data_IF_595544518229
#
_entry.id   IF_595544518229
#
_cell.length_a   1.000
_cell.length_b   1.000
_cell.length_c   1.000
_cell.angle_alpha   90.00
_cell.angle_beta   90.00
_cell.angle_gamma   90.00
#
_symmetry.space_group_name_H-M   'P 1'
#
loop_
_entity.id
_entity.type
_entity.pdbx_description
1 polymer ?
#
# COMPACT_ATOMS: atom_id res chain seq x y z
N UNK A 1 11.70 0.86 -26.89
CA UNK A 1 10.76 1.98 -27.73
C UNK A 1 9.68 1.07 -27.95
N UNK A 2 9.77 -0.52 -28.33
CA UNK A 2 8.37 -1.29 -29.21
C UNK A 2 7.59 -1.47 -28.46
N UNK A 3 7.76 -1.43 -26.92
CA UNK A 3 6.31 -1.50 -25.94
C UNK A 3 5.56 -0.20 -25.64
N UNK A 4 6.14 1.23 -25.61
CA UNK A 4 5.24 1.94 -25.47
C UNK A 4 4.58 2.27 -27.41
N UNK A 5 5.12 2.29 -28.37
CA UNK A 5 4.75 1.74 -29.66
C UNK A 5 3.24 1.16 -29.67
N UNK A 6 3.92 -0.19 -29.08
CA UNK A 6 2.85 -1.05 -28.90
C UNK A 6 1.54 -0.66 -27.66
N UNK A 7 1.67 0.07 -26.73
CA UNK A 7 0.57 0.55 -26.27
C UNK A 7 -0.21 1.47 -27.15
N UNK A 8 0.64 2.41 -27.47
CA UNK A 8 0.15 3.56 -28.53
C UNK A 8 -0.89 3.14 -29.59
N UNK A 9 -0.40 1.50 -29.92
CA UNK A 9 -1.66 0.93 -31.29
C UNK A 9 -2.16 0.55 -30.32
N UNK A 10 -2.37 -0.13 -29.12
CA UNK A 10 -3.78 -0.60 -28.49
C UNK A 10 -4.79 0.74 -28.37
N UNK A 11 -4.19 2.02 -27.81
CA UNK A 11 -5.46 2.94 -27.66
C UNK A 11 -5.72 3.49 -29.17
N UNK A 12 -4.78 3.68 -30.29
CA UNK A 12 -5.22 3.94 -31.69
C UNK A 12 -5.99 3.39 -32.25
N UNK A 13 -6.10 1.67 -32.15
CA UNK A 13 -6.54 0.82 -32.86
C UNK A 13 -5.39 0.59 -34.03
N UNK A 14 -4.19 0.60 -33.97
CA UNK A 14 -3.25 0.26 -35.32
C UNK A 14 -2.81 -0.82 -35.14
N UNK A 15 -3.67 -1.89 -35.53
CA UNK A 15 -3.43 -3.37 -35.81
C UNK A 15 -2.09 -3.62 -36.70
N UNK A 16 -1.42 -3.40 -37.66
CA UNK A 16 -0.79 -3.31 -38.77
C UNK A 16 0.62 -3.07 -37.98
N UNK A 17 0.48 -1.96 -37.23
CA UNK A 17 2.13 -1.38 -37.08
C UNK A 17 2.24 -2.00 -35.39
N UNK A 18 1.09 -2.70 -34.64
CA UNK A 18 1.33 -3.14 -33.63
C UNK A 18 1.82 -4.74 -33.62
N UNK A 19 1.63 -5.12 -34.98
CA UNK A 19 2.06 -6.27 -35.40
C UNK A 19 3.40 -6.51 -35.77
N UNK A 20 4.19 -5.34 -36.04
CA UNK A 20 5.55 -4.98 -36.32
C UNK A 20 6.43 -4.47 -35.30
N UNK A 21 5.93 -4.40 -34.03
CA UNK A 21 6.31 -4.22 -33.07
C UNK A 21 6.78 -5.27 -32.27
N UNK A 22 6.69 -7.04 -32.57
CA UNK A 22 6.91 -7.73 -32.26
C UNK A 22 7.02 -8.28 -30.39
N UNK A 23 5.93 -7.54 -29.70
CA UNK A 23 6.32 -7.54 -28.23
C UNK A 23 5.60 -8.96 -28.00
N UNK A 24 6.54 -9.06 -26.73
CA UNK A 24 5.28 -10.49 -26.04
C UNK A 24 4.15 -10.14 -25.15
N UNK A 25 3.44 -10.83 -25.15
CA UNK A 25 2.13 -10.93 -24.72
C UNK A 25 1.75 -9.66 -23.39
N UNK A 26 1.72 -8.90 -23.60
CA UNK A 26 1.48 -8.06 -22.40
C UNK A 26 0.16 -7.42 -22.13
N UNK A 27 0.19 -7.54 -20.23
CA UNK A 27 -0.74 -7.42 -19.74
C UNK A 27 -1.46 -5.88 -19.39
N UNK A 28 -0.44 -4.70 -20.04
CA UNK A 28 -0.84 -3.41 -19.42
C UNK A 28 -1.48 -3.29 -21.14
N UNK A 29 -1.06 -3.53 -22.03
CA UNK A 29 -1.18 -3.27 -23.41
C UNK A 29 -2.46 -3.91 -23.90
N UNK A 30 -3.04 -5.29 -23.53
CA UNK A 30 -4.01 -5.86 -23.75
C UNK A 30 -5.05 -5.61 -22.60
N UNK A 31 -4.71 -4.24 -21.50
CA UNK A 31 -5.94 -3.68 -20.83
C UNK A 31 -6.38 -2.32 -21.43
N UNK A 32 -5.19 -1.69 -21.99
CA UNK A 32 -5.18 -1.04 -22.99
C UNK A 32 -6.34 -1.05 -24.20
N UNK A 33 -5.84 -1.90 -24.95
CA UNK A 33 -6.23 -2.19 -26.01
C UNK A 33 -8.02 -2.63 -25.60
N UNK A 34 -8.71 -3.45 -25.04
CA UNK A 34 -9.61 -3.80 -24.07
C UNK A 34 -10.68 -2.12 -24.00
N UNK A 35 -10.15 -1.66 -23.03
CA UNK A 35 -10.63 -0.38 -22.70
C UNK A 35 -10.56 0.70 -24.03
N UNK A 36 -9.74 0.64 -25.03
CA UNK A 36 -9.92 1.51 -26.15
C UNK A 36 -11.06 0.45 -27.55
N UNK A 37 -11.20 -0.62 -27.13
CA UNK A 37 -12.13 -1.20 -28.46
C UNK A 37 -11.53 -1.94 -29.17
N UNK A 38 -10.02 -1.89 -28.87
CA UNK A 38 -8.82 -2.39 -30.02
C UNK A 38 -9.21 -3.98 -29.80
N UNK A 39 -10.48 -4.97 -30.37
CA UNK A 39 -10.31 -6.19 -30.03
C UNK A 39 -9.50 -6.86 -31.39
N UNK A 40 -9.28 -6.54 -32.13
CA UNK A 40 -7.90 -7.36 -32.86
C UNK A 40 -6.77 -7.52 -32.17
N UNK A 41 -6.51 -6.38 -31.46
CA UNK A 41 -5.03 -6.90 -30.73
C UNK A 41 -5.33 -6.83 -29.68
N UNK A 42 -6.55 -6.87 -28.77
CA UNK A 42 -7.11 -7.84 -27.06
C UNK A 42 -7.04 -8.94 -27.63
N UNK A 43 -7.61 -9.40 -28.45
CA UNK A 43 -7.79 -11.14 -29.07
C UNK A 43 -6.51 -11.67 -29.24
N UNK A 44 -5.51 -11.02 -30.22
CA UNK A 44 -4.37 -11.72 -30.24
C UNK A 44 -3.65 -11.76 -29.15
N UNK A 45 -3.30 -10.80 -28.63
CA UNK A 45 -2.93 -11.07 -26.65
C UNK A 45 -3.65 -12.11 -26.25
N UNK A 46 -4.69 -12.32 -25.98
CA UNK A 46 -5.75 -13.31 -25.21
C UNK A 46 -5.33 -14.80 -25.49
N UNK A 47 -4.83 -14.72 -26.98
CA UNK A 47 -5.11 -15.92 -27.42
C UNK A 47 -3.64 -16.94 -27.09
N UNK A 48 -2.63 -16.04 -26.49
CA UNK A 48 -1.30 -16.79 -26.06
C UNK A 48 -2.43 -17.52 -24.89
N UNK A 49 -1.04 -18.59 -24.57
CA UNK A 49 -0.86 -19.14 -22.98
C UNK A 49 -1.03 -18.28 -21.68
N UNK A 50 0.19 -17.44 -22.07
CA UNK A 50 0.78 -17.20 -21.07
C UNK A 50 0.22 -15.43 -21.15
N UNK A 51 0.29 -14.41 -20.22
CA UNK A 51 0.53 -13.40 -20.13
C UNK A 51 2.10 -12.54 -19.70
N UNK A 52 2.77 -11.08 -19.88
CA UNK A 52 3.50 -10.85 -19.23
C UNK A 52 3.71 -9.67 -18.27
N UNK A 53 3.98 -9.41 -17.08
CA UNK A 53 4.12 -8.28 -17.14
C UNK A 53 5.48 -7.55 -17.35
N UNK A 54 5.37 -6.71 -18.38
CA UNK A 54 6.75 -5.86 -19.04
C UNK A 54 6.74 -4.79 -18.61
N UNK A 55 5.66 -3.68 -19.12
CA UNK A 55 5.46 -2.18 -18.22
C UNK A 55 5.02 -2.27 -16.78
N UNK A 56 5.57 -1.22 -16.65
CA UNK A 56 4.89 -1.51 -15.14
C UNK A 56 4.71 0.24 -15.11
N UNK A 57 3.68 0.49 -14.88
CA UNK A 57 2.82 1.71 -14.56
C UNK A 57 3.45 2.51 -13.19
N UNK A 58 3.53 1.86 -12.15
CA UNK A 58 4.03 2.32 -10.88
C UNK A 58 4.93 2.80 -10.45
N UNK A 59 6.45 2.30 -11.68
CA UNK A 59 7.62 2.82 -11.59
C UNK A 59 7.91 3.56 -13.22
N UNK A 60 7.16 3.62 -13.76
CA UNK A 60 6.85 4.02 -15.23
C UNK A 60 8.40 3.34 -15.99
N UNK A 61 8.58 1.86 -15.90
CA UNK A 61 9.41 1.24 -15.81
C UNK A 61 9.02 0.01 -16.98
N UNK A 62 10.21 -0.14 -17.77
CA UNK A 62 9.70 -1.15 -18.62
C UNK A 62 10.87 -2.43 -18.62
N UNK A 63 10.63 -3.99 -17.88
CA UNK A 63 11.39 -4.93 -17.53
C UNK A 63 11.35 -5.67 -18.33
N UNK A 64 12.86 -6.23 -19.09
CA UNK A 64 13.38 -7.44 -19.92
C UNK A 64 13.81 -8.46 -19.06
N UNK A 65 14.29 -7.86 -18.26
CA UNK A 65 15.03 -8.85 -17.11
C UNK A 65 13.80 -10.12 -16.22
N UNK A 66 13.87 -11.37 -16.70
CA UNK A 66 13.06 -12.53 -16.11
C UNK A 66 11.35 -12.09 -16.44
N UNK A 67 10.65 -11.88 -17.52
CA UNK A 67 9.50 -11.67 -17.44
C UNK A 67 8.71 -12.51 -16.70
N UNK A 68 7.92 -11.31 -15.78
CA UNK A 68 6.73 -12.42 -15.06
C UNK A 68 5.88 -12.82 -15.71
N UNK A 69 5.24 -14.10 -15.50
CA UNK A 69 4.05 -14.19 -16.22
C UNK A 69 2.94 -13.60 -15.22
N UNK A 70 2.14 -13.04 -15.59
CA UNK A 70 0.74 -12.07 -15.10
C UNK A 70 -0.71 -12.63 -15.65
N UNK A 71 -1.67 -12.21 -14.94
CA UNK A 71 -3.12 -12.05 -15.44
C UNK A 71 -3.25 -10.66 -15.67
N UNK A 72 -4.17 -10.78 -16.27
CA UNK A 72 -4.99 -9.17 -16.32
C UNK A 72 -5.90 -8.98 -14.78
N UNK A 73 -5.42 -7.82 -13.94
CA UNK A 73 -5.76 -7.32 -12.90
C UNK A 73 -6.11 -6.16 -12.59
N UNK A 74 -6.29 -5.52 -13.52
CA UNK A 74 -6.36 -3.43 -13.85
C UNK A 74 -5.47 -3.10 -13.03
N UNK A 75 -4.13 -3.55 -13.56
CA UNK A 75 -2.95 -2.53 -12.53
C UNK A 75 -2.79 -1.74 -13.66
N UNK A 76 -3.51 -1.25 -14.80
CA UNK A 76 -2.74 -0.18 -15.56
C UNK A 76 -3.56 1.14 -15.48
N UNK A 77 -2.49 2.28 -15.70
CA UNK A 77 -2.84 3.12 -15.99
C UNK A 77 -3.95 3.53 -17.06
N UNK A 78 -5.20 3.10 -17.66
CA UNK A 78 -5.77 3.35 -18.56
C UNK A 78 -5.77 5.08 -19.02
N UNK A 79 -5.86 4.98 -20.96
CA UNK A 79 -5.83 6.37 -21.30
C UNK A 79 -7.01 7.20 -20.76
N UNK A 80 -8.42 6.78 -20.43
CA UNK A 80 -9.29 7.36 -19.78
C UNK A 80 -9.01 7.87 -18.22
N UNK A 81 -8.23 7.36 -17.63
CA UNK A 81 -7.52 7.42 -16.19
C UNK A 81 -6.49 8.61 -16.01
N UNK A 82 -6.24 9.04 -17.68
CA UNK A 82 -5.22 10.49 -17.46
C UNK A 82 -5.86 11.77 -17.91
N UNK A 83 -7.47 11.37 -18.04
CA UNK A 83 -8.38 12.62 -18.43
C UNK A 83 -8.75 12.66 -17.10
N UNK A 84 -9.00 11.97 -16.12
CA UNK A 84 -9.40 12.58 -14.28
C UNK A 84 -7.74 13.46 -14.01
N UNK A 85 -8.00 14.63 -13.21
CA UNK A 85 -7.70 16.18 -12.79
C UNK A 85 -8.19 16.22 -11.51
N UNK A 86 -6.88 16.29 -11.25
CA UNK A 86 -7.33 16.98 -9.32
C UNK A 86 -6.98 18.42 -9.37
N UNK A 87 -7.47 19.70 -8.77
CA UNK A 87 -7.24 20.62 -8.24
C UNK A 87 -6.00 20.90 -7.46
N UNK A 88 -4.79 21.76 -7.64
CA UNK A 88 -3.50 21.97 -6.72
C UNK A 88 -4.45 23.04 -5.49
N UNK A 89 -4.73 22.82 -4.24
CA UNK A 89 -5.34 23.35 -3.52
C UNK A 89 -4.01 23.95 -2.94
N UNK A 90 -4.28 25.39 -1.91
CA UNK A 90 -2.98 26.05 -0.71
C UNK A 90 -2.36 24.51 -0.13
N UNK A 91 -1.02 24.66 -0.19
CA UNK A 91 0.10 23.45 0.46
C UNK A 91 -0.29 24.14 2.22
N UNK A 92 -0.08 23.09 3.04
CA UNK A 92 -0.17 23.44 4.34
C UNK A 92 0.89 22.64 5.17
N UNK A 93 1.51 23.59 6.16
CA UNK A 93 2.34 22.95 6.97
C UNK A 93 3.57 23.95 7.02
N UNK A 94 4.54 23.09 7.92
CA UNK A 94 6.18 24.44 7.78
C UNK A 94 6.57 24.45 6.46
N UNK A 95 6.87 25.70 5.74
CA UNK A 95 7.91 25.43 4.86
C UNK A 95 8.93 25.60 5.21
N UNK A 96 9.74 23.71 4.74
CA UNK A 96 10.80 23.52 5.08
C UNK A 96 12.00 24.32 4.01
N UNK A 97 12.42 25.22 4.70
CA UNK A 97 13.77 26.48 3.52
C UNK A 97 14.61 25.43 3.44
N UNK A 98 14.86 25.04 1.89
CA UNK A 98 16.28 24.49 1.55
C UNK A 98 17.27 24.95 2.19
N UNK A 99 17.05 26.09 2.33
CA UNK A 99 18.39 26.49 2.91
C UNK A 99 19.09 26.56 4.48
N UNK A 100 17.74 26.36 5.10
CA UNK A 100 18.49 26.39 6.42
C UNK A 100 18.81 24.93 6.94
N UNK A 101 20.24 24.93 6.96
CA UNK A 101 21.12 23.65 7.21
C UNK A 101 20.70 23.84 9.34
N UNK A 102 19.83 22.86 9.93
CA UNK A 102 19.91 23.15 11.42
C UNK A 102 21.08 22.24 11.66
N UNK A 103 22.48 23.16 11.27
CA UNK A 103 23.51 22.78 11.59
C UNK A 103 24.14 23.67 12.48
N UNK A 104 24.06 24.48 13.14
CA UNK A 104 23.98 25.79 13.52
C UNK A 104 22.67 25.74 14.74
N UNK A 105 22.94 25.90 16.30
CA UNK A 105 21.90 25.94 17.30
C UNK A 105 21.40 26.74 17.42
N UNK A 106 20.85 27.63 16.65
CA UNK A 106 19.53 28.89 16.71
C UNK A 106 18.43 28.51 16.70
N UNK A 107 17.88 28.07 18.21
CA UNK A 107 16.44 27.65 17.92
C UNK A 107 15.67 28.97 17.00
N UNK A 108 15.20 28.54 15.82
CA UNK A 108 14.13 29.35 15.25
C UNK A 108 13.15 30.25 16.27
N UNK A 109 13.60 31.75 16.15
CA UNK A 109 12.82 32.82 16.94
C UNK A 109 11.42 32.26 16.69
N UNK A 110 10.46 31.95 18.05
CA UNK A 110 9.15 31.34 17.88
C UNK A 110 8.29 32.65 17.72
N UNK A 111 7.72 33.27 16.59
CA UNK A 111 7.15 34.40 16.11
C UNK A 111 6.21 34.51 17.43
N UNK A 112 6.20 35.19 17.98
CA UNK A 112 4.78 35.52 19.32
C UNK A 112 3.52 35.41 19.08
N UNK A 113 3.46 36.09 17.52
CA UNK A 113 1.75 36.61 17.71
C UNK A 113 1.15 35.34 16.78
N UNK A 114 1.20 33.70 17.00
CA UNK A 114 0.67 32.97 16.18
C UNK A 114 -0.07 32.39 17.71
N UNK A 115 0.26 33.49 18.87
CA UNK A 115 -0.73 32.85 20.11
C UNK A 115 -2.23 32.58 19.51
N UNK A 116 -2.91 31.73 19.55
CA UNK A 116 -4.27 31.91 19.31
C UNK A 116 -5.08 31.94 17.54
N UNK A 117 -4.24 31.84 16.69
CA UNK A 117 -4.73 32.31 15.21
C UNK A 117 -5.01 30.81 14.33
N UNK A 118 -5.82 30.20 14.30
CA UNK A 118 -6.41 28.94 13.48
C UNK A 118 -4.93 28.55 12.48
N UNK A 119 -4.04 28.51 12.33
CA UNK A 119 -2.77 28.24 11.68
C UNK A 119 -1.84 26.82 12.65
N UNK A 120 -1.97 27.13 13.87
CA UNK A 120 -1.37 25.94 14.92
C UNK A 120 -1.95 24.22 14.32
N UNK A 121 -3.32 24.69 13.87
CA UNK A 121 -3.52 22.76 13.21
C UNK A 121 -3.11 22.47 12.06
N UNK A 122 -2.95 23.51 11.05
CA UNK A 122 -2.33 23.43 9.51
C UNK A 122 -0.97 22.40 9.69
N UNK A 123 0.01 23.23 10.81
CA UNK A 123 1.75 23.04 11.00
C UNK A 123 1.38 21.73 11.48
N UNK A 124 0.76 21.00 12.26
CA UNK A 124 0.35 19.11 12.57
C UNK A 124 0.53 18.36 11.74
N UNK A 125 -0.78 18.78 10.19
CA UNK A 125 -0.89 17.78 9.33
C UNK A 125 -0.61 18.85 8.28
N UNK A 126 0.98 18.64 7.63
CA UNK A 126 1.16 19.18 6.63
C UNK A 126 0.35 18.42 5.38
N UNK A 127 -0.05 19.10 4.20
CA UNK A 127 -0.86 18.75 3.40
C UNK A 127 0.16 19.57 2.05
N UNK A 128 0.20 18.79 1.03
CA UNK A 128 0.86 19.28 -0.37
C UNK A 128 0.19 20.13 -1.16
N UNK A 129 -0.81 20.05 -1.09
CA UNK A 129 -2.11 20.41 -2.00
C UNK A 129 -2.70 19.68 -3.20
N UNK A 130 -2.30 18.41 -2.96
CA UNK A 130 -2.73 17.29 -3.68
C UNK A 130 -2.65 16.60 -3.44
N UNK A 131 -3.49 15.10 -4.08
CA UNK A 131 -3.10 13.70 -3.24
C UNK A 131 -2.46 12.80 -4.26
N UNK A 132 -1.02 12.39 -3.75
CA UNK A 132 -0.79 11.23 -4.61
C UNK A 132 -1.45 10.30 -5.60
N UNK A 133 -1.28 10.71 -6.96
CA UNK A 133 -2.03 9.54 -7.51
C UNK A 133 -1.22 7.97 -7.47
N UNK A 134 -2.31 7.09 -7.62
CA UNK A 134 -1.80 5.59 -7.70
C UNK A 134 -0.62 5.63 -9.04
N UNK A 135 -0.86 6.28 -9.88
CA UNK A 135 -0.06 6.28 -11.27
C UNK A 135 -0.02 7.72 -11.29
N UNK A 136 1.60 7.86 -11.24
CA UNK A 136 1.88 8.98 -11.95
C UNK A 136 2.39 9.15 -13.37
N UNK A 137 1.53 8.71 -14.14
CA UNK A 137 2.39 8.78 -16.02
C UNK A 137 2.25 9.89 -16.62
N UNK A 138 1.47 10.84 -16.23
CA UNK A 138 1.94 12.40 -17.04
C UNK A 138 2.81 13.16 -16.15
N UNK A 139 3.18 12.57 -15.05
CA UNK A 139 4.63 13.38 -13.77
C UNK A 139 4.22 14.36 -13.71
N UNK A 140 2.80 14.49 -13.52
CA UNK A 140 2.39 15.70 -13.02
C UNK A 140 1.70 16.04 -11.70
N UNK A 141 1.36 14.61 -11.13
CA UNK A 141 0.29 13.64 -10.50
C UNK A 141 -1.29 14.78 -10.70
N UNK A 142 -1.68 14.81 -12.05
CA UNK A 142 -2.67 14.98 -12.91
C UNK A 142 -3.27 16.23 -12.13
N UNK A 143 -2.25 17.45 -11.53
CA UNK A 143 -2.53 18.49 -11.29
C UNK A 143 -3.28 19.26 -12.46
N UNK A 144 -4.20 20.05 -12.36
CA UNK A 144 -4.93 21.29 -13.46
C UNK A 144 -5.61 22.17 -12.59
N UNK A 145 -6.03 23.17 -13.36
CA UNK A 145 -6.84 24.09 -12.69
C UNK A 145 -7.99 23.81 -12.17
N UNK A 146 -8.76 22.72 -13.09
CA UNK A 146 -10.29 21.99 -12.83
C UNK A 146 -9.86 20.74 -12.14
N UNK A 147 -11.35 20.23 -11.52
CA UNK A 147 -11.03 19.31 -10.79
C UNK A 147 -11.90 18.84 -11.55
N UNK A 148 -12.10 17.38 -12.19
CA UNK A 148 -12.36 16.94 -13.35
C UNK A 148 -13.72 16.02 -12.04
N UNK A 149 -15.02 15.85 -12.25
CA UNK A 149 -16.39 15.50 -11.71
C UNK A 149 -15.90 13.98 -11.75
N UNK A 150 -16.33 13.27 -10.31
CA UNK A 150 -16.02 11.94 -10.36
C UNK A 150 -16.33 11.49 -11.29
N UNK A 151 -15.96 11.16 -12.33
CA UNK A 151 -16.97 10.31 -13.27
C UNK A 151 -17.39 8.62 -11.99
N UNK A 152 -18.25 8.84 -11.92
CA UNK A 152 -19.51 7.75 -11.63
C UNK A 152 -19.36 6.45 -12.10
N UNK A 153 -20.22 5.46 -11.46
CA UNK A 153 -20.32 4.09 -11.59
C UNK A 153 -19.10 3.83 -10.94
N UNK A 154 -19.13 3.62 -9.31
CA UNK A 154 -17.81 2.40 -9.03
C UNK A 154 -18.73 1.42 -9.33
N UNK A 155 -17.91 0.46 -11.04
CA UNK A 155 -18.77 -1.05 -10.50
C UNK A 155 -17.74 -1.82 -9.30
N UNK A 156 -18.25 -2.00 -8.26
CA UNK A 156 -17.97 -2.39 -7.31
C UNK A 156 -18.08 -3.68 -7.75
N UNK A 157 -16.49 -4.21 -7.57
CA UNK A 157 -16.45 -5.83 -8.13
C UNK A 157 -17.19 -7.08 -6.56
N UNK A 158 -18.44 -6.58 -6.08
CA UNK A 158 -18.64 -7.39 -5.12
C UNK A 158 -19.22 -8.74 -4.86
N UNK A 159 -19.38 -9.18 -6.15
CA UNK A 159 -19.42 -10.71 -6.50
C UNK A 159 -18.14 -11.39 -6.12
N UNK A 160 -17.37 -10.73 -6.37
CA UNK A 160 -15.94 -11.60 -6.17
C UNK A 160 -15.26 -11.06 -4.77
N UNK A 161 -16.56 -10.77 -3.62
CA UNK A 161 -15.82 -10.87 -2.43
C UNK A 161 -16.15 -12.44 -1.70
N UNK A 162 -17.22 -13.10 -2.87
CA UNK A 162 -17.77 -14.20 -1.98
C UNK A 162 -17.59 -15.59 -3.16
N UNK A 163 -16.98 -14.97 -4.28
CA UNK A 163 -16.11 -16.11 -5.32
C UNK A 163 -14.84 -16.18 -5.23
N UNK A 164 -14.28 -17.06 -5.67
CA UNK A 164 -12.88 -17.01 -5.99
C UNK A 164 -12.51 -16.07 -7.25
N UNK A 165 -11.19 -15.61 -6.96
CA UNK A 165 -10.48 -14.47 -8.11
C UNK A 165 -10.85 -15.35 -9.05
N UNK A 166 -11.36 -15.04 -10.64
CA UNK A 166 -10.98 -15.46 -12.03
C UNK A 166 -9.90 -15.17 -12.29
N UNK A 167 -8.73 -16.47 -12.97
CA UNK A 167 -7.42 -15.70 -13.48
C UNK A 167 -7.54 -14.33 -14.21
N UNK A 168 -8.34 -13.95 -15.22
CA UNK A 168 -8.27 -12.51 -15.68
C UNK A 168 -9.30 -12.17 -14.60
N UNK A 169 -9.16 -10.68 -14.22
CA UNK A 169 -10.14 -10.37 -13.47
C UNK A 169 -11.27 -8.97 -14.05
N UNK A 170 -11.83 -8.68 -14.05
CA UNK A 170 -12.90 -7.67 -14.92
C UNK A 170 -12.25 -6.19 -14.57
N UNK A 171 -12.10 -5.65 -15.59
CA UNK A 171 -11.97 -3.93 -15.31
C UNK A 171 -12.92 -3.16 -14.10
N UNK A 172 -12.34 -2.89 -13.31
CA UNK A 172 -13.53 -1.74 -12.38
C UNK A 172 -12.38 -1.64 -11.03
N UNK A 173 -13.25 -1.04 -10.04
CA UNK A 173 -12.63 -0.49 -8.76
C UNK A 173 -12.42 -1.94 -7.73
N UNK A 174 -10.82 -2.22 -7.68
CA UNK A 174 -10.56 -3.31 -6.76
C UNK A 174 -10.75 -2.87 -5.17
N UNK A 175 -10.45 -1.55 -4.67
CA UNK A 175 -10.37 -1.26 -3.52
C UNK A 175 -10.95 -1.69 -2.49
N UNK A 176 -12.57 -2.45 -2.59
CA UNK A 176 -13.52 -3.22 -1.90
C UNK A 176 -12.93 -4.27 -1.63
N UNK A 177 -12.12 -4.94 -2.84
CA UNK A 177 -11.61 -6.57 -2.85
C UNK A 177 -9.94 -6.46 -2.10
N UNK A 178 -10.01 -5.57 -2.24
CA UNK A 178 -7.97 -5.38 -1.72
C UNK A 178 -8.35 -5.26 0.38
N UNK A 179 -9.45 -4.06 0.45
CA UNK A 179 -10.10 -3.46 1.71
C UNK A 179 -10.27 -5.37 2.40
N UNK A 180 -10.81 -6.04 1.89
CA UNK A 180 -11.55 -6.89 2.67
C UNK A 180 -10.70 -8.01 2.43
N UNK A 181 -9.78 -8.33 1.83
CA UNK A 181 -8.93 -9.00 1.53
C UNK A 181 -8.04 -9.29 3.04
N UNK A 182 -7.24 -7.35 3.44
CA UNK A 182 -6.81 -7.19 4.08
C UNK A 182 -7.32 -7.40 5.44
N UNK A 183 -8.56 -7.21 5.85
CA UNK A 183 -9.32 -7.26 6.47
C UNK A 183 -9.19 -8.48 7.73
N UNK A 184 -9.50 -9.76 6.29
CA UNK A 184 -9.98 -11.22 6.94
C UNK A 184 -8.50 -11.93 6.88
N UNK A 185 -7.41 -10.64 6.58
CA UNK A 185 -5.88 -11.82 6.53
C UNK A 185 -5.77 -12.74 5.35
N UNK A 186 -6.50 -12.55 4.04
CA UNK A 186 -6.43 -13.26 3.42
C UNK A 186 -5.35 -13.30 2.64
N UNK A 187 -4.42 -14.17 2.59
CA UNK A 187 -2.67 -14.33 2.04
C UNK A 187 -2.90 -14.43 0.39
N UNK A 188 -3.63 -15.35 0.09
CA UNK A 188 -3.62 -15.54 -1.96
C UNK A 188 -4.40 -14.61 -2.10
N UNK A 189 -5.56 -13.53 -2.08
CA UNK A 189 -6.01 -12.24 -2.29
C UNK A 189 -4.79 -11.35 -2.21
N UNK A 190 -4.61 -11.27 -1.39
CA UNK A 190 -3.94 -10.20 -0.81
C UNK A 190 -2.21 -10.07 -1.91
N UNK A 191 -1.63 -11.04 -1.97
CA UNK A 191 -0.45 -11.66 -2.55
C UNK A 191 -0.66 -11.06 -4.26
N UNK A 192 -2.05 -10.98 -4.99
CA UNK A 192 -2.76 -10.95 -6.15
C UNK A 192 -3.46 -9.79 -6.56
N UNK A 193 -3.47 -9.57 -5.17
CA UNK A 193 -4.16 -8.01 -5.17
C UNK A 193 -3.71 -6.10 -4.71
N UNK A 194 -2.79 -6.47 -4.32
CA UNK A 194 -2.15 -5.56 -3.54
C UNK A 194 -1.36 -5.30 -4.05
N UNK A 195 -1.22 -3.11 -3.96
CA UNK A 195 -0.65 -2.44 -5.06
C UNK A 195 0.74 -1.94 -3.70
N UNK A 196 1.79 -1.35 -4.81
CA UNK A 196 2.77 -0.60 -4.08
C UNK A 196 2.47 0.52 -3.47
N UNK A 197 1.25 0.97 -3.82
CA UNK A 197 0.55 2.39 -2.54
C UNK A 197 -0.45 1.76 -2.02
N UNK A 198 -0.81 2.27 -0.64
CA UNK A 198 -1.86 1.46 -0.38
C UNK A 198 -3.13 2.26 -0.45
N UNK A 199 -4.52 1.52 -0.96
CA UNK A 199 -5.45 1.72 -0.51
C UNK A 199 -6.31 3.09 0.27
N UNK A 200 -6.91 3.85 0.03
CA UNK A 200 -7.41 4.69 1.50
C UNK A 200 -8.19 3.25 2.23
N UNK A 201 -7.52 3.72 3.62
CA UNK A 201 -8.20 2.78 4.64
C UNK A 201 -7.90 1.05 4.55
N UNK A 202 -6.52 1.15 3.81
CA UNK A 202 -6.45 -0.90 3.89
C UNK A 202 -5.15 -0.73 4.72
N UNK A 203 -4.45 0.80 5.65
CA UNK A 203 -3.68 0.03 6.60
C UNK A 203 -4.37 -0.09 8.02
N UNK A 204 -5.40 0.26 7.85
CA UNK A 204 -6.49 -0.06 9.18
C UNK A 204 -6.80 -1.66 9.37
N UNK A 205 -7.51 -2.10 7.70
CA UNK A 205 -7.54 -3.41 7.45
C UNK A 205 -6.70 -4.71 7.60
N UNK A 206 -5.11 -4.01 6.73
CA UNK A 206 -4.21 -4.98 7.62
C UNK A 206 -3.71 -4.85 8.89
N UNK A 207 -3.73 -3.58 9.64
CA UNK A 207 -3.77 -3.73 10.95
C UNK A 207 -4.56 -4.84 11.73
N UNK A 208 -5.48 -5.27 11.52
CA UNK A 208 -6.82 -6.15 11.98
C UNK A 208 -6.83 -7.14 11.30
N UNK A 209 -6.53 -7.76 10.24
CA UNK A 209 -5.98 -9.23 9.13
C UNK A 209 -4.87 -9.45 10.12
N UNK A 210 -3.63 -7.94 10.31
CA UNK A 210 -2.89 -8.77 11.59
C UNK A 210 -2.71 -9.64 13.28
N UNK A 211 -3.91 -8.92 13.62
CA UNK A 211 -4.44 -8.89 14.82
C UNK A 211 -4.68 -10.94 14.83
N UNK A 212 -5.23 -10.58 14.02
CA UNK A 212 -6.48 -11.99 13.89
C UNK A 212 -5.97 -13.20 13.16
N UNK A 213 -5.46 -12.61 12.25
CA UNK A 213 -4.62 -14.11 11.80
C UNK A 213 -2.90 -14.25 11.87
N UNK A 214 -2.37 -14.82 12.38
CA UNK A 214 -1.09 -15.17 12.68
C UNK A 214 -0.16 -15.42 11.31
N UNK A 215 -0.52 -16.29 10.54
CA UNK A 215 0.07 -16.54 8.85
C UNK A 215 -0.07 -15.31 8.26
N UNK A 216 -1.12 -14.40 8.31
CA UNK A 216 -0.90 -13.44 7.71
C UNK A 216 0.17 -12.30 8.30
N UNK A 217 0.16 -12.40 9.68
CA UNK A 217 1.23 -11.48 10.21
C UNK A 217 2.61 -11.76 10.06
N UNK A 218 3.08 -12.92 9.88
CA UNK A 218 4.06 -13.75 9.13
C UNK A 218 4.66 -13.35 7.97
N UNK A 219 3.62 -13.57 6.62
CA UNK A 219 3.48 -13.30 5.33
C UNK A 219 3.53 -11.24 5.39
N UNK A 220 3.05 -10.67 5.79
CA UNK A 220 3.32 -9.39 6.17
C UNK A 220 4.71 -8.76 6.77
N UNK A 221 5.45 -9.71 7.25
CA UNK A 221 6.70 -9.03 8.14
C UNK A 221 7.81 -9.28 7.26
N UNK A 222 7.77 -10.00 6.18
CA UNK A 222 8.45 -10.42 5.06
C UNK A 222 8.38 -9.21 3.42
N UNK A 223 7.17 -8.55 3.58
CA UNK A 223 7.07 -7.28 2.75
C UNK A 223 7.63 -5.91 3.09
N UNK A 224 8.04 -5.37 1.59
CA UNK A 224 8.85 -4.20 2.03
C UNK A 224 8.09 -3.05 2.77
N UNK A 225 8.94 -2.40 3.55
CA UNK A 225 9.30 -1.43 4.63
C UNK A 225 8.22 -0.18 3.66
N UNK A 226 6.54 -0.08 3.95
CA UNK A 226 6.56 1.13 3.99
C UNK A 226 7.05 2.12 4.65
N UNK A 227 7.70 3.46 4.03
CA UNK A 227 8.18 4.46 4.91
C UNK A 227 7.34 5.51 5.70
N UNK A 228 5.80 5.26 5.22
CA UNK A 228 4.87 6.10 5.86
C UNK A 228 4.68 5.62 7.13
N UNK A 229 4.04 6.18 7.97
CA UNK A 229 3.50 6.53 9.21
C UNK A 229 2.35 5.19 8.97
N UNK A 230 1.80 4.91 8.53
CA UNK A 230 1.30 3.46 8.07
C UNK A 230 2.27 2.49 8.13
N UNK A 231 3.25 2.20 7.96
CA UNK A 231 4.02 1.53 7.91
C UNK A 231 4.76 0.78 9.60
N UNK A 232 4.88 2.28 10.09
CA UNK A 232 4.80 1.86 11.62
C UNK A 232 3.72 1.18 13.00
N UNK A 233 2.41 1.61 12.09
CA UNK A 233 1.46 1.00 12.77
C UNK A 233 1.20 -0.55 12.45
N UNK A 234 1.32 -0.91 11.39
CA UNK A 234 1.41 -2.15 10.92
C UNK A 234 2.49 -3.25 10.97
N UNK A 235 3.78 -2.66 11.52
CA UNK A 235 4.94 -3.02 12.27
C UNK A 235 4.82 -3.53 13.52
N UNK A 236 4.11 -2.35 14.44
CA UNK A 236 3.54 -2.39 15.66
C UNK A 236 2.43 -3.59 16.01
N UNK A 237 1.74 -3.73 14.63
CA UNK A 237 0.89 -4.83 14.73
C UNK A 237 1.33 -6.34 14.43
N UNK A 238 2.71 -6.32 13.60
CA UNK A 238 3.32 -7.71 13.24
C UNK A 238 4.07 -7.55 14.84
N UNK A 239 4.42 -6.94 15.29
CA UNK A 239 5.45 -7.59 16.48
C UNK A 239 4.19 -7.62 17.48
N UNK A 240 3.23 -7.16 18.26
CA UNK A 240 1.93 -6.78 18.91
C UNK A 240 1.53 -8.81 18.77
N UNK A 241 0.99 -9.25 17.23
CA UNK A 241 1.07 -10.33 16.90
C UNK A 241 2.17 -11.52 16.96
N UNK A 242 3.02 -11.36 17.05
CA UNK A 242 4.26 -12.24 17.08
C UNK A 242 4.54 -12.53 18.87
N UNK A 243 4.18 -11.21 19.96
CA UNK A 243 4.43 -11.76 21.29
C UNK A 243 2.99 -12.87 21.69
N UNK A 244 1.87 -11.98 21.38
CA UNK A 244 0.60 -13.41 21.25
C UNK A 244 0.80 -14.61 20.74
N UNK A 245 1.70 -14.84 19.89
CA UNK A 245 2.01 -16.28 19.62
C UNK A 245 3.42 -16.89 20.77
N UNK A 246 3.51 -16.23 21.51
CA UNK A 246 5.30 -16.46 22.33
C UNK A 246 6.55 -16.32 21.13
N UNK A 247 6.35 -15.54 20.48
CA UNK A 247 7.26 -15.58 19.58
C UNK A 247 7.99 -14.08 19.53
N UNK A 248 9.22 -13.95 20.09
CA UNK A 248 9.84 -12.77 20.67
C UNK A 248 11.31 -12.44 19.83
N UNK A 249 11.24 -13.52 18.88
CA UNK A 249 12.47 -13.72 17.97
C UNK A 249 12.87 -12.15 16.96
N UNK A 250 11.92 -11.53 16.91
CA UNK A 250 12.19 -10.09 15.65
C UNK A 250 12.62 -9.32 16.90
N UNK A 251 12.09 -9.41 18.42
CA UNK A 251 12.41 -8.22 19.08
C UNK A 251 13.67 -8.76 19.87
N UNK A 252 14.22 -9.61 20.29
CA UNK A 252 15.80 -10.62 20.76
C UNK A 252 15.87 -10.92 20.01
N UNK A 253 16.47 -10.73 18.80
CA UNK A 253 17.72 -11.43 17.29
C UNK A 253 18.52 -10.97 18.26
N UNK A 254 19.70 -11.75 18.63
CA UNK A 254 21.12 -11.66 19.10
C UNK A 254 22.18 -11.13 18.03
N UNK A 255 21.71 -9.93 17.05
CA UNK A 255 22.32 -9.93 16.03
C UNK A 255 22.48 -7.97 15.75
N UNK A 256 21.41 -7.30 16.07
CA UNK A 256 21.56 -5.73 16.44
C UNK A 256 20.13 -5.62 17.06
N UNK A 257 20.47 -4.74 17.62
CA UNK A 257 20.36 -3.03 18.41
C UNK A 257 18.78 -2.28 18.37
N UNK A 258 18.47 -2.37 19.34
CA UNK A 258 17.33 -1.43 19.88
C UNK A 258 16.48 -1.14 18.93
N UNK A 259 14.85 -1.94 19.38
CA UNK A 259 13.90 -2.01 18.04
C UNK A 259 13.40 -0.42 18.61
N UNK A 260 13.05 0.21 17.31
CA UNK A 260 12.68 1.78 17.70
C UNK A 260 11.94 1.84 18.68
N UNK A 261 11.48 3.21 19.32
CA UNK A 261 10.25 3.21 20.61
C UNK A 261 8.97 3.08 19.44
N UNK A 262 9.06 3.64 18.80
CA UNK A 262 8.09 3.60 17.69
C UNK A 262 7.32 2.78 17.12
N UNK A 263 8.41 1.39 17.15
CA UNK A 263 7.78 -0.12 16.39
C UNK A 263 7.30 -0.86 17.45
N UNK A 264 7.63 -0.48 18.99
CA UNK A 264 6.71 -0.83 20.16
C UNK A 264 5.48 -1.17 19.99
N UNK A 265 4.71 -2.12 20.32
CA UNK A 265 3.41 -2.34 20.24
C UNK A 265 2.64 -1.69 21.43
N UNK A 266 1.68 -1.61 21.41
CA UNK A 266 0.75 -0.91 22.67
C UNK A 266 -0.43 -2.41 23.00
N UNK A 267 -0.91 -2.91 22.28
CA UNK A 267 -1.93 -3.85 22.23
C UNK A 267 -1.33 -5.12 21.87
N UNK A 268 -0.96 -5.87 23.75
CA UNK A 268 -0.44 -7.10 23.42
C UNK A 268 -1.07 -8.32 23.76
N UNK A 269 -2.16 -8.21 23.99
CA UNK A 269 -3.48 -8.98 24.96
C UNK A 269 -4.67 -9.50 24.06
N UNK A 270 -4.84 -9.01 22.80
CA UNK A 270 -6.01 -9.22 22.33
C UNK A 270 -5.45 -9.61 21.20
N UNK A 271 -6.16 -10.69 20.09
CA UNK A 271 -7.31 -11.32 20.66
C UNK A 271 -7.27 -12.35 21.15
N UNK A 272 -5.42 -12.80 21.68
CA UNK A 272 -5.23 -13.81 22.23
C UNK A 272 -4.04 -13.56 23.36
N UNK A 273 -3.88 -14.43 24.31
CA UNK A 273 -3.32 -13.52 25.61
C UNK A 273 -1.42 -14.50 24.89
N UNK A 274 -0.62 -14.35 25.57
CA UNK A 274 0.76 -14.78 25.33
C UNK A 274 0.88 -15.43 26.90
N UNK A 275 2.02 -16.14 26.83
CA UNK A 275 2.37 -16.93 28.17
C UNK A 275 3.02 -16.28 28.97
N UNK A 276 2.77 -16.26 30.29
CA UNK A 276 3.24 -16.02 31.18
C UNK A 276 4.90 -15.68 31.06
N UNK A 277 5.53 -16.73 30.40
CA UNK A 277 7.26 -16.78 30.09
C UNK A 277 7.78 -15.86 29.50
N UNK A 278 6.92 -15.55 27.96
CA UNK A 278 6.87 -14.88 27.13
C UNK A 278 6.92 -13.22 27.72
N UNK A 279 5.78 -13.09 28.29
CA UNK A 279 6.18 -11.81 29.54
C UNK A 279 6.72 -11.36 29.88
N UNK A 280 7.65 -12.51 30.93
CA UNK A 280 8.43 -12.72 31.52
C UNK A 280 10.19 -12.18 31.11
N UNK A 281 9.88 -13.06 29.56
CA UNK A 281 11.03 -12.82 28.95
C UNK A 281 11.32 -11.20 28.21
N UNK A 282 9.95 -10.64 28.04
CA UNK A 282 10.12 -9.57 27.25
C UNK A 282 10.41 -8.57 27.96
N UNK A 283 9.79 -8.22 29.48
CA UNK A 283 10.17 -7.93 30.42
C UNK A 283 11.90 -7.68 30.99
N UNK A 284 12.79 -8.40 30.54
CA UNK A 284 13.89 -9.03 30.80
C UNK A 284 14.80 -8.19 29.99
N UNK A 285 14.14 -8.32 28.43
CA UNK A 285 14.92 -7.87 27.29
C UNK A 285 14.55 -6.71 27.07
N UNK A 286 13.24 -6.04 27.02
CA UNK A 286 12.97 -5.05 26.30
C UNK A 286 12.09 -4.14 27.37
N UNK A 287 13.20 -3.40 28.43
CA UNK A 287 12.71 -2.80 29.23
C UNK A 287 12.12 -1.25 28.89
N UNK A 288 11.60 -0.80 28.13
CA UNK A 288 10.69 0.11 27.50
C UNK A 288 9.31 -0.68 27.77
N UNK A 289 8.68 -1.84 27.38
CA UNK A 289 7.40 -2.09 27.21
C UNK A 289 7.28 -2.67 28.80
N UNK A 290 8.41 -2.43 30.52
CA UNK A 290 7.91 -3.51 31.07
C UNK A 290 6.37 -2.83 31.80
N UNK A 291 6.15 -1.50 31.55
CA UNK A 291 4.44 -1.20 32.16
C UNK A 291 3.68 -2.04 31.36
N UNK A 292 3.54 -1.88 30.23
CA UNK A 292 2.61 -3.21 29.31
C UNK A 292 2.52 -4.32 29.83
N UNK A 293 3.87 -5.05 30.02
CA UNK A 293 4.05 -6.59 30.40
C UNK A 293 3.23 -6.49 32.13
N UNK A 294 2.94 -5.97 32.69
CA UNK A 294 2.33 -5.46 34.28
C UNK A 294 0.69 -5.75 33.93
N UNK A 295 0.26 -4.91 32.98
CA UNK A 295 -1.25 -5.19 32.31
C UNK A 295 -1.61 -6.55 32.09
N UNK A 296 -0.36 -6.79 31.39
CA UNK A 296 -0.85 -8.46 30.49
C UNK A 296 -0.62 -9.54 31.25
N UNK A 297 0.01 -9.43 32.54
CA UNK A 297 0.68 -10.52 33.68
C UNK A 297 -0.35 -10.51 34.76
N UNK A 298 -1.24 -9.46 35.01
CA UNK A 298 -2.22 -8.88 35.49
C UNK A 298 -3.42 -9.78 35.46
N UNK A 299 -4.11 -9.64 33.84
CA UNK A 299 -4.76 -10.13 33.19
C UNK A 299 -4.63 -11.78 32.70
N UNK A 300 -3.62 -12.37 32.56
CA UNK A 300 -2.91 -13.64 32.98
C UNK A 300 -3.38 -14.74 33.91
N UNK A 301 -3.32 -13.84 35.28
CA UNK A 301 -3.74 -14.35 36.10
C UNK A 301 -5.19 -14.11 36.78
N UNK A 302 -5.60 -13.68 36.36
CA UNK A 302 -7.13 -13.50 36.47
C UNK A 302 -7.92 -14.51 35.82
N UNK A 303 -7.79 -15.04 34.45
CA UNK A 303 -8.20 -16.00 33.69
C UNK A 303 -7.87 -17.17 34.09
N UNK A 304 -7.14 -17.47 35.30
CA UNK A 304 -7.05 -18.72 35.56
C UNK A 304 -7.95 -19.14 36.71
N UNK A 305 -8.90 -18.75 37.06
CA UNK A 305 -10.12 -18.32 38.21
C UNK A 305 -11.58 -18.78 37.69
N UNK A 306 -11.72 -19.04 35.89
CA UNK A 306 -13.02 -19.07 35.53
C UNK A 306 -13.33 -21.16 35.67
#
# INVERSE_FOLDING_TARGET
MCYQIARACAIAGYTALYQECNVLPDVTIAEEARASGSQAIFDRIMSHSHLFRIMDDYTRAISFSDPKISSLNGDTALRSSLEVKQRFKIPKGREQDPFCNVNDGEECEEDPDSTWGDGGLDTLFPEAGFCEAMFNITEDMDIDEVESEEEAEVNFMEDYLIEPLPYNLSPGNKDVLILMAAYTGNIDRCARLCRPNMVKGEAGCVVRGIYHCPVFATWWSNQPRCSSSDGTRIMQAIHARMIMNNDLSRLISNRQSHVPVSDLPYLIWYPTLAQRSTYEALARHVPQMRQLYLAGGCICEGSTFG
#
